data_IF_073890811741
#
_entry.id   IF_073890811741
#
_cell.length_a   1.000
_cell.length_b   1.000
_cell.length_c   1.000
_cell.angle_alpha   90.00
_cell.angle_beta   90.00
_cell.angle_gamma   90.00
#
_symmetry.space_group_name_H-M   'P 1'
#
loop_
_entity.id
_entity.type
_entity.pdbx_description
1 polymer ?
#
# COMPACT_ATOMS: atom_id res chain seq x y z
N UNK A 1 -7.38 9.91 12.13
CA UNK A 1 -6.44 11.03 11.56
C UNK A 1 -7.15 11.17 10.28
N UNK A 2 -6.91 12.55 10.42
CA UNK A 2 -7.70 13.35 8.84
C UNK A 2 -6.58 14.17 8.33
N UNK A 3 -6.43 13.79 6.96
CA UNK A 3 -4.74 14.70 6.14
C UNK A 3 -5.48 15.02 4.97
N UNK A 4 -5.52 16.17 4.72
CA UNK A 4 -6.15 17.14 3.75
C UNK A 4 -5.57 16.73 2.35
N UNK A 5 -4.00 16.60 2.45
CA UNK A 5 -3.69 16.60 1.11
C UNK A 5 -3.04 14.63 1.13
N UNK A 6 -2.09 14.88 0.95
CA UNK A 6 -0.95 13.72 1.12
C UNK A 6 0.02 13.00 1.87
N UNK A 7 0.34 11.79 1.62
CA UNK A 7 1.19 11.33 2.71
C UNK A 7 2.41 10.84 1.95
N UNK A 8 3.38 11.69 2.08
CA UNK A 8 4.82 11.08 1.59
C UNK A 8 5.82 11.15 2.46
N UNK A 9 6.23 9.79 2.69
CA UNK A 9 7.47 9.72 3.30
C UNK A 9 8.22 8.62 2.15
N UNK A 10 10.46 9.32 2.60
CA UNK A 10 11.13 8.53 2.01
C UNK A 10 11.90 8.20 3.02
N UNK A 11 12.84 6.88 3.11
CA UNK A 11 13.63 6.73 4.20
C UNK A 11 13.06 6.28 5.56
N UNK A 12 11.62 5.99 5.86
CA UNK A 12 11.33 5.50 6.48
C UNK A 12 11.60 4.69 7.38
N UNK A 13 11.81 4.50 8.75
CA UNK A 13 12.08 3.17 9.53
C UNK A 13 10.63 2.41 9.93
N UNK A 14 9.86 3.33 10.77
CA UNK A 14 8.42 3.10 10.82
C UNK A 14 7.56 3.69 10.55
N UNK A 15 6.28 3.37 9.88
CA UNK A 15 5.30 4.35 9.51
C UNK A 15 3.77 3.29 9.51
N UNK A 16 3.40 3.79 10.17
CA UNK A 16 2.02 3.41 10.65
C UNK A 16 0.68 4.69 10.06
N UNK A 17 -0.56 4.18 8.92
CA UNK A 17 -1.51 5.09 9.07
C UNK A 17 -2.82 4.21 9.68
N UNK A 18 -3.11 5.00 10.80
CA UNK A 18 -4.28 3.53 11.53
C UNK A 18 -5.16 3.76 11.33
N UNK A 19 -6.08 2.61 11.41
CA UNK A 19 -7.21 2.84 11.61
C UNK A 19 -8.50 4.05 11.74
N UNK A 20 -9.19 3.76 11.06
CA UNK A 20 -10.27 5.42 11.00
C UNK A 20 -9.04 6.41 9.96
N UNK A 21 -8.76 6.34 9.79
CA UNK A 21 -7.57 7.33 8.76
C UNK A 21 -8.25 7.74 7.69
N UNK A 22 -8.38 9.12 7.40
CA UNK A 22 -9.14 9.67 6.02
C UNK A 22 -7.95 10.42 5.37
N UNK A 23 -7.50 9.58 4.04
CA UNK A 23 -6.61 10.50 3.41
C UNK A 23 -7.26 11.39 2.19
N UNK A 24 -7.02 12.74 1.73
CA UNK A 24 -7.65 13.72 1.20
C UNK A 24 -7.25 13.14 -0.50
N UNK A 25 -5.72 12.72 -0.38
CA UNK A 25 -5.00 12.81 -1.46
C UNK A 25 -4.48 11.32 -1.72
N UNK A 26 -3.24 11.03 -2.12
CA UNK A 26 -2.78 10.09 -2.25
C UNK A 26 -1.59 9.58 -0.90
N UNK A 27 -1.38 8.25 -0.20
CA UNK A 27 -0.59 7.91 0.36
C UNK A 27 0.91 7.07 -0.38
N UNK A 28 2.00 8.15 -0.50
CA UNK A 28 3.06 7.43 -0.90
C UNK A 28 4.10 7.37 0.08
N UNK A 29 4.62 5.67 -0.14
CA UNK A 29 5.73 5.50 0.65
C UNK A 29 7.00 4.51 -0.04
N UNK A 30 8.52 5.56 0.37
CA UNK A 30 9.22 4.80 -0.75
C UNK A 30 10.48 4.52 -0.03
N UNK A 31 11.01 3.55 -0.34
CA UNK A 31 12.93 3.58 0.20
C UNK A 31 12.68 3.29 1.79
N UNK A 32 12.03 2.41 2.20
CA UNK A 32 11.89 2.34 4.01
C UNK A 32 12.84 1.39 4.23
N UNK A 33 13.32 1.57 5.19
CA UNK A 33 14.66 0.98 5.16
C UNK A 33 14.50 -0.41 5.96
N UNK A 34 15.59 -1.35 5.52
CA UNK A 34 15.75 -2.72 5.62
C UNK A 34 15.11 -2.63 7.59
N UNK A 35 14.62 -3.86 7.73
CA UNK A 35 14.11 -4.14 8.57
C UNK A 35 12.70 -3.28 9.40
N UNK A 36 12.62 -2.05 8.55
CA UNK A 36 11.37 -1.25 8.92
C UNK A 36 10.21 -1.99 8.73
N UNK A 37 9.02 -0.84 8.78
CA UNK A 37 7.71 -1.51 8.71
C UNK A 37 6.90 -0.04 8.10
N UNK A 38 6.16 -0.30 7.08
CA UNK A 38 5.10 0.25 6.17
C UNK A 38 3.84 -0.34 6.98
N UNK A 39 2.72 0.72 7.54
CA UNK A 39 1.69 0.26 7.55
C UNK A 39 -0.15 0.81 7.13
N UNK A 40 -0.60 0.30 6.65
CA UNK A 40 -2.07 1.63 6.36
C UNK A 40 -2.93 0.37 6.55
N UNK A 41 -3.51 0.39 7.28
CA UNK A 41 -5.00 -0.23 7.89
C UNK A 41 -6.10 0.55 8.33
N UNK A 42 -7.55 -0.09 7.85
CA UNK A 42 -8.60 0.63 7.69
C UNK A 42 -8.53 1.73 7.24
N UNK A 43 -8.08 2.48 6.69
CA UNK A 43 -7.66 3.57 6.42
C UNK A 43 -8.47 3.90 5.00
N UNK A 44 -9.07 5.22 4.95
CA UNK A 44 -9.83 5.66 3.47
C UNK A 44 -8.60 6.67 2.62
N UNK A 45 -8.86 6.14 1.48
CA UNK A 45 -7.54 7.18 0.72
C UNK A 45 -8.22 7.19 -0.34
N UNK A 46 -8.30 8.92 -0.82
CA UNK A 46 -9.08 9.33 -1.99
C UNK A 46 -8.10 9.31 -3.41
N UNK A 47 -7.39 8.97 -2.96
CA UNK A 47 -6.30 8.96 -4.26
C UNK A 47 -5.60 7.23 -4.58
N UNK A 48 -3.79 7.54 -4.84
CA UNK A 48 -3.31 6.33 -4.71
C UNK A 48 -2.41 5.59 -3.07
N UNK A 49 -2.50 4.61 -2.95
CA UNK A 49 -1.52 3.87 -2.36
C UNK A 49 -0.08 3.47 -2.93
N UNK A 50 1.02 3.63 -2.68
CA UNK A 50 1.72 3.59 -3.58
C UNK A 50 3.23 3.34 -2.90
N UNK A 51 3.45 1.73 -2.87
CA UNK A 51 4.65 0.91 -2.20
C UNK A 51 5.59 1.20 -2.87
N UNK A 52 6.83 1.85 -3.35
CA UNK A 52 7.78 1.72 -4.00
C UNK A 52 9.05 1.84 -3.19
N UNK A 53 9.94 0.66 -3.73
CA UNK A 53 11.02 0.36 -3.75
C UNK A 53 11.58 0.73 -1.84
N UNK A 54 10.98 -0.68 -1.03
CA UNK A 54 10.82 -0.20 0.20
C UNK A 54 11.55 -1.68 0.14
N UNK A 55 12.82 -1.83 1.00
CA UNK A 55 13.67 -2.86 2.05
C UNK A 55 12.60 -3.16 3.16
N UNK A 56 11.87 -2.18 4.10
CA UNK A 56 10.79 -2.32 4.46
C UNK A 56 9.67 -3.35 4.51
N UNK A 57 9.02 -3.76 5.36
CA UNK A 57 8.37 -4.67 5.19
C UNK A 57 6.74 -3.69 5.08
N UNK A 58 6.20 -4.26 4.26
CA UNK A 58 4.77 -3.27 4.08
C UNK A 58 3.40 -4.11 4.21
N UNK A 59 2.40 -3.08 4.63
CA UNK A 59 1.10 -4.33 4.94
C UNK A 59 -0.20 -2.96 4.29
N UNK A 60 -0.99 -3.33 3.70
CA UNK A 60 -2.02 -2.87 3.78
C UNK A 60 -3.16 -3.95 3.72
N UNK A 61 -4.12 -3.38 4.65
CA UNK A 61 -5.27 -4.03 5.27
C UNK A 61 -6.53 -3.51 5.56
N UNK A 62 -7.77 -3.85 4.59
CA UNK A 62 -9.13 -3.21 5.28
C UNK A 62 -9.04 -1.83 4.93
N UNK A 63 -8.72 -1.36 3.90
CA UNK A 63 -8.21 0.09 3.41
C UNK A 63 -9.25 0.19 2.36
N UNK A 64 -9.83 1.63 2.07
CA UNK A 64 -10.85 1.62 0.93
C UNK A 64 -9.10 2.45 -0.03
N UNK A 65 -9.18 2.52 -1.44
CA UNK A 65 -8.55 3.01 -2.06
C UNK A 65 -9.22 3.20 -3.39
N UNK A 66 -9.42 4.63 -3.66
CA UNK A 66 -10.39 5.28 -4.79
C UNK A 66 -9.68 5.41 -6.06
N UNK A 67 -8.38 5.03 -6.14
CA UNK A 67 -7.69 4.82 -7.79
C UNK A 67 -6.79 3.54 -7.22
N UNK A 68 -5.86 4.02 -7.23
CA UNK A 68 -5.10 2.59 -7.73
C UNK A 68 -4.22 2.13 -6.15
N UNK A 69 -3.69 0.95 -6.06
CA UNK A 69 -3.23 0.08 -5.28
C UNK A 69 -1.89 -0.28 -6.14
N UNK A 70 -0.60 0.09 -6.00
CA UNK A 70 0.58 -0.11 -6.52
C UNK A 70 1.90 -0.63 -6.12
N UNK A 71 2.28 -1.59 -5.55
CA UNK A 71 3.28 -1.93 -4.90
C UNK A 71 4.32 -2.31 -5.98
N UNK A 72 5.27 -1.56 -6.22
CA UNK A 72 6.59 -1.83 -7.07
C UNK A 72 8.22 -2.18 -6.62
N UNK A 73 8.72 -2.91 -6.35
CA UNK A 73 10.27 -3.10 -6.52
C UNK A 73 10.18 -3.14 -4.79
N UNK A 74 9.67 -3.96 -4.69
CA UNK A 74 9.65 -4.17 -2.89
C UNK A 74 10.57 -5.52 -2.33
N UNK A 75 11.37 -5.15 -1.42
CA UNK A 75 12.11 -6.02 -1.07
C UNK A 75 12.18 -7.01 0.27
N UNK A 76 11.37 -6.15 1.38
CA UNK A 76 11.03 -6.51 2.08
C UNK A 76 9.82 -7.39 2.49
N UNK A 77 8.72 -7.37 1.80
CA UNK A 77 7.50 -8.42 1.87
C UNK A 77 6.45 -7.46 2.08
N UNK A 78 5.53 -7.50 1.18
CA UNK A 78 4.22 -6.63 0.75
C UNK A 78 2.79 -7.40 1.58
N UNK A 79 2.21 -7.35 2.05
CA UNK A 79 1.21 -7.86 2.69
C UNK A 79 -0.05 -7.36 2.21
N UNK A 80 -1.07 -7.74 1.11
CA UNK A 80 -2.51 -6.85 0.96
C UNK A 80 -3.26 -7.78 1.18
N UNK A 81 -4.40 -7.75 2.52
CA UNK A 81 -5.62 -8.15 3.17
C UNK A 81 -6.59 -7.26 2.88
N UNK A 82 -8.02 -7.96 1.54
CA UNK A 82 -9.00 -7.41 2.30
C UNK A 82 -9.45 -6.01 2.04
N UNK A 83 -8.19 -5.03 1.00
CA UNK A 83 -8.64 -3.76 0.47
C UNK A 83 -9.68 -3.96 -0.66
N UNK A 84 -10.01 -2.65 -1.04
CA UNK A 84 -11.27 -2.19 -1.98
C UNK A 84 -10.46 -0.98 -2.33
N UNK A 85 -10.01 -1.78 -3.96
CA UNK A 85 -9.66 -0.84 -4.21
C UNK A 85 -10.42 -0.35 -5.82
N UNK A 86 -10.81 0.89 -5.90
CA UNK A 86 -11.74 1.40 -7.01
C UNK A 86 -11.31 1.33 -8.48
N UNK A 87 -10.05 1.53 -8.52
CA UNK A 87 -9.64 1.38 -10.28
C UNK A 87 -8.08 0.12 -9.82
N UNK A 88 -7.08 0.15 -9.75
CA UNK A 88 -6.18 -0.86 -10.36
C UNK A 88 -5.42 -1.38 -9.11
N UNK A 89 -5.17 -3.01 -9.24
CA UNK A 89 -4.00 -3.23 -8.22
C UNK A 89 -3.35 -4.17 -9.16
N UNK A 90 -1.68 -2.98 -8.98
CA UNK A 90 -1.18 -3.37 -9.98
C UNK A 90 0.50 -3.67 -9.29
N UNK A 91 1.16 -4.89 -8.94
CA UNK A 91 2.33 -5.32 -8.55
C UNK A 91 3.33 -5.80 -9.40
N UNK A 92 4.50 -5.19 -9.25
CA UNK A 92 5.91 -5.97 -10.17
C UNK A 92 6.98 -5.59 -9.45
N UNK A 93 7.75 -6.58 -9.87
CA UNK A 93 9.37 -6.62 -9.51
C UNK A 93 9.37 -6.40 -7.72
N UNK A 94 8.50 -6.92 -7.20
CA UNK A 94 8.72 -7.38 -5.60
C UNK A 94 9.44 -8.35 -5.41
N UNK A 95 10.15 -8.97 -4.65
CA UNK A 95 11.21 -10.12 -4.18
C UNK A 95 11.28 -9.89 -2.64
N UNK A 96 10.32 -10.89 -2.20
CA UNK A 96 9.53 -11.98 -2.48
C UNK A 96 8.18 -11.11 -2.74
N UNK A 97 7.75 -12.04 -3.81
CA UNK A 97 6.14 -11.32 -3.99
C UNK A 97 5.11 -11.14 -3.02
N UNK A 98 4.19 -10.17 -3.62
CA UNK A 98 3.09 -9.94 -2.61
C UNK A 98 2.46 -10.77 -2.05
N UNK A 99 2.32 -11.01 -0.84
CA UNK A 99 1.19 -11.94 -0.26
C UNK A 99 -0.49 -11.20 0.05
N UNK A 100 -1.44 -12.11 0.41
CA UNK A 100 -2.46 -11.99 0.75
C UNK A 100 -4.20 -12.40 0.46
N UNK A 101 -4.47 -11.62 0.26
CA UNK A 101 -5.90 -11.90 -0.42
C UNK A 101 -7.24 -11.36 -0.33
N UNK A 102 -8.45 -11.53 -0.86
CA UNK A 102 -9.48 -10.94 -0.43
C UNK A 102 -9.59 -9.61 -1.02
N UNK A 103 -8.41 -9.00 -1.67
CA UNK A 103 -8.85 -7.83 -2.22
C UNK A 103 -9.57 -7.76 -3.45
N UNK A 104 -10.23 -6.71 -3.60
CA UNK A 104 -11.55 -6.28 -4.32
C UNK A 104 -10.99 -5.09 -5.78
N UNK A 105 -10.87 -5.49 -6.83
CA UNK A 105 -10.49 -4.40 -7.55
C UNK A 105 -11.09 -4.16 -8.72
N UNK A 106 -11.20 -3.20 -9.32
CA UNK A 106 -11.61 -3.15 -11.08
C UNK A 106 -10.19 -3.88 -11.90
N UNK A 107 -9.51 -3.54 -11.49
CA UNK A 107 -8.39 -5.12 -12.08
C UNK A 107 -7.07 -5.19 -11.64
N UNK A 108 -6.70 -6.62 -11.45
CA UNK A 108 -5.62 -7.01 -10.79
C UNK A 108 -4.49 -7.48 -11.99
N UNK A 109 -3.46 -6.75 -11.48
CA UNK A 109 -2.55 -6.68 -12.46
C UNK A 109 -1.00 -7.64 -12.03
N UNK A 110 -0.01 -7.95 -12.99
CA UNK A 110 0.55 -8.72 -12.59
C UNK A 110 1.20 -9.01 -11.46
N UNK A 111 2.17 -9.25 -10.08
CA UNK A 111 2.12 -10.39 -8.96
C UNK A 111 0.99 -9.91 -8.16
N UNK A 112 0.40 -9.55 -8.03
CA UNK A 112 -1.15 -9.45 -7.39
C UNK A 112 -2.44 -9.69 -8.11
N UNK A 113 -2.12 -10.82 -9.63
CA UNK A 113 -3.59 -10.95 -10.29
C UNK A 113 -4.37 -11.80 -9.62
N UNK A 114 -4.02 -13.05 -8.29
CA UNK A 114 -4.47 -13.69 -7.45
C UNK A 114 -4.73 -13.10 -6.13
N UNK A 115 -4.27 -11.97 -5.59
CA UNK A 115 -4.45 -11.55 -4.72
C UNK A 115 -5.89 -10.91 -4.29
#
# INVERSE_FOLDING_TARGET
>A
MRVIGNIQSEGFRTIVVREGSRVGGSVQLENGRSGGTGKVIATRINGDLQYFSNAARMVARNSTILANLQAFENTGGVVLLNNTIAENLQCKQNNPPPTGGGNMAGDKEGQCARL
#
